data_IF_075697090721
#
_entry.id   IF_075697090721
#
_cell.length_a   1.000
_cell.length_b   1.000
_cell.length_c   1.000
_cell.angle_alpha   90.00
_cell.angle_beta   90.00
_cell.angle_gamma   90.00
#
_symmetry.space_group_name_H-M   'P 1'
#
loop_
_entity.id
_entity.type
_entity.pdbx_description
1 polymer ?
#
# COMPACT_ATOMS: atom_id res chain seq x y z
N UNK A 1 -29.50 -15.65 36.93
CA UNK A 1 -29.24 -14.73 35.40
C UNK A 1 -28.21 -14.75 34.41
N UNK A 2 -28.08 -14.78 33.36
CA UNK A 2 -26.83 -14.48 32.37
C UNK A 2 -25.84 -13.81 33.16
N UNK A 3 -24.47 -13.79 32.67
CA UNK A 3 -23.46 -12.68 32.81
C UNK A 3 -23.52 -11.69 31.68
N UNK A 4 -23.10 -10.55 31.88
CA UNK A 4 -23.49 -9.42 30.89
C UNK A 4 -22.56 -9.46 29.39
N UNK A 5 -23.31 -9.19 28.56
CA UNK A 5 -22.64 -9.68 26.98
C UNK A 5 -23.14 -11.39 26.96
N UNK A 6 -23.73 -11.82 27.44
CA UNK A 6 -23.94 -13.76 27.34
C UNK A 6 -25.72 -13.53 26.91
N UNK A 7 -26.03 -14.62 26.38
CA UNK A 7 -27.55 -14.86 25.96
C UNK A 7 -27.72 -16.33 26.06
N UNK A 8 -29.07 -17.05 26.63
CA UNK A 8 -28.73 -18.69 26.90
C UNK A 8 -29.21 -19.04 25.98
N UNK A 9 -29.28 -20.30 25.28
CA UNK A 9 -29.71 -21.13 24.08
C UNK A 9 -29.97 -22.28 24.57
N UNK A 10 -31.27 -22.40 24.74
CA UNK A 10 -32.07 -23.67 25.00
C UNK A 10 -31.20 -23.93 26.20
N UNK A 11 -30.02 -24.96 26.75
CA UNK A 11 -29.51 -24.86 27.71
C UNK A 11 -27.80 -24.62 27.89
N UNK A 12 -27.00 -24.08 26.79
CA UNK A 12 -25.96 -23.44 26.64
C UNK A 12 -26.05 -21.61 26.90
N UNK A 13 -25.04 -21.42 27.52
CA UNK A 13 -24.27 -19.85 27.63
C UNK A 13 -23.73 -19.40 26.18
N UNK A 14 -24.07 -18.71 25.36
CA UNK A 14 -23.17 -18.30 24.24
C UNK A 14 -22.65 -16.70 24.15
N UNK A 15 -21.91 -16.38 24.10
CA UNK A 15 -21.13 -15.21 23.85
C UNK A 15 -22.10 -13.81 23.03
N UNK A 16 -22.79 -13.09 23.23
CA UNK A 16 -23.30 -12.04 22.48
C UNK A 16 -22.30 -12.11 21.32
N UNK A 17 -22.72 -11.66 19.90
CA UNK A 17 -21.84 -11.85 18.58
C UNK A 17 -21.64 -10.28 19.06
N UNK A 18 -20.03 -10.22 18.84
CA UNK A 18 -19.64 -8.57 18.95
C UNK A 18 -19.97 -7.57 17.49
N UNK A 19 -20.45 -7.03 17.30
CA UNK A 19 -20.13 -6.11 16.24
C UNK A 19 -18.60 -6.40 15.56
N UNK A 20 -18.78 -6.75 14.77
CA UNK A 20 -17.56 -7.13 14.20
C UNK A 20 -17.12 -6.54 12.85
N UNK A 21 -16.20 -5.01 13.13
CA UNK A 21 -15.97 -4.47 11.72
C UNK A 21 -16.24 -5.31 10.26
N UNK A 22 -16.48 -4.89 9.15
CA UNK A 22 -16.04 -5.75 7.90
C UNK A 22 -15.19 -5.44 7.44
N UNK A 23 -14.15 -6.32 7.41
CA UNK A 23 -12.49 -6.37 6.87
C UNK A 23 -12.83 -6.06 5.38
N UNK A 24 -11.89 -5.21 5.03
CA UNK A 24 -11.98 -4.96 3.52
C UNK A 24 -11.15 -5.83 2.96
N UNK A 25 -11.41 -6.41 1.71
CA UNK A 25 -10.36 -7.67 1.27
C UNK A 25 -9.34 -7.20 0.80
N UNK A 26 -8.07 -7.97 1.48
CA UNK A 26 -6.92 -7.76 1.31
C UNK A 26 -6.57 -6.98 -0.20
N UNK A 27 -7.34 -7.73 -0.86
CA UNK A 27 -7.13 -7.20 -2.23
C UNK A 27 -7.76 -5.74 -2.88
N UNK A 28 -8.83 -5.83 -2.26
CA UNK A 28 -9.22 -4.06 -1.98
C UNK A 28 -7.98 -3.28 -2.18
N UNK A 29 -7.30 -3.70 -0.72
CA UNK A 29 -6.30 -2.22 -0.03
C UNK A 29 -5.02 -2.41 -1.05
N UNK A 30 -4.46 -3.72 -1.58
CA UNK A 30 -3.66 -3.56 -3.17
C UNK A 30 -4.29 -3.08 -4.14
N UNK A 31 -4.97 -2.94 -4.38
CA UNK A 31 -5.81 -2.23 -5.63
C UNK A 31 -6.15 -0.47 -5.18
N UNK A 32 -6.16 0.31 -4.29
CA UNK A 32 -6.00 1.10 -4.05
C UNK A 32 -4.46 1.93 -3.70
N UNK A 33 -3.83 0.73 -3.12
CA UNK A 33 -1.99 1.45 -3.10
C UNK A 33 -1.19 1.19 -4.50
N UNK A 34 -1.90 0.12 -5.43
CA UNK A 34 -1.40 0.54 -7.12
C UNK A 34 -2.04 1.34 -7.61
N UNK A 35 -3.55 1.87 -7.24
CA UNK A 35 -3.98 3.17 -7.87
C UNK A 35 -2.97 3.99 -7.50
N UNK A 36 -3.02 4.57 -6.26
CA UNK A 36 -2.40 5.41 -6.07
C UNK A 36 -0.85 5.84 -6.27
N UNK A 37 0.07 4.72 -6.10
CA UNK A 37 1.26 4.69 -7.02
C UNK A 37 0.66 5.17 -8.80
N UNK A 38 0.15 4.60 -9.90
CA UNK A 38 -0.21 4.92 -10.77
C UNK A 38 -0.29 6.07 -11.09
N UNK A 39 -1.30 7.03 -9.87
CA UNK A 39 -1.67 8.23 -9.72
C UNK A 39 -0.31 9.22 -9.98
N UNK A 40 0.24 8.95 -8.91
CA UNK A 40 1.62 9.30 -8.83
C UNK A 40 3.09 9.45 -9.87
N UNK A 41 2.90 8.53 -10.48
CA UNK A 41 3.62 8.63 -12.34
C UNK A 41 2.81 9.49 -12.97
N UNK A 42 1.37 9.54 -13.30
CA UNK A 42 0.99 10.03 -14.05
C UNK A 42 0.46 11.36 -13.94
N UNK A 43 0.36 11.74 -13.00
CA UNK A 43 0.21 13.12 -12.91
C UNK A 43 1.08 14.01 -11.57
N UNK A 44 2.32 13.21 -11.06
CA UNK A 44 3.18 13.82 -10.48
C UNK A 44 2.72 13.97 -8.99
N UNK A 45 3.38 13.34 -7.61
CA UNK A 45 3.19 13.85 -6.54
C UNK A 45 4.08 15.10 -6.65
N UNK A 46 3.33 16.14 -6.73
CA UNK A 46 4.37 17.52 -6.11
C UNK A 46 5.53 18.09 -5.57
N UNK A 47 6.14 17.05 -5.22
CA UNK A 47 7.39 17.14 -4.29
C UNK A 47 8.14 16.22 -5.71
N UNK A 48 9.75 16.87 -6.39
CA UNK A 48 10.49 16.43 -6.84
C UNK A 48 10.55 14.99 -6.81
N UNK A 49 10.93 14.40 -8.24
CA UNK A 49 11.12 13.05 -7.91
C UNK A 49 12.72 12.98 -7.42
N UNK A 50 13.66 13.51 -6.92
CA UNK A 50 14.96 13.22 -6.33
C UNK A 50 15.50 11.38 -6.79
N UNK A 51 15.04 10.96 -7.36
CA UNK A 51 14.76 9.08 -7.60
C UNK A 51 15.04 9.35 -9.00
N UNK A 52 16.51 9.76 -9.54
CA UNK A 52 17.31 9.55 -10.65
C UNK A 52 17.61 10.20 -11.27
N UNK A 53 17.84 11.43 -10.92
CA UNK A 53 18.54 12.07 -12.19
C UNK A 53 19.64 11.24 -13.11
N UNK A 54 19.57 10.96 -14.25
CA UNK A 54 20.13 9.84 -15.39
C UNK A 54 22.01 10.75 -15.15
N UNK A 55 22.55 10.30 -14.66
CA UNK A 55 24.09 10.61 -14.86
C UNK A 55 24.42 10.91 -16.19
N UNK A 56 24.48 11.61 -16.91
CA UNK A 56 24.67 11.98 -18.12
C UNK A 56 26.15 11.24 -18.37
N UNK A 57 26.12 10.36 -19.44
CA UNK A 57 27.63 9.94 -19.14
C UNK A 57 28.58 11.47 -19.89
N UNK A 58 29.52 11.69 -18.96
CA UNK A 58 30.76 12.42 -19.30
C UNK A 58 31.71 11.78 -20.76
N UNK A 59 31.18 12.70 -21.47
CA UNK A 59 31.75 12.28 -22.94
C UNK A 59 33.51 12.22 -22.67
N UNK A 60 34.09 10.80 -22.67
CA UNK A 60 35.32 10.64 -22.91
C UNK A 60 36.20 11.00 -24.20
N UNK A 61 36.58 12.31 -23.99
CA UNK A 61 37.40 12.79 -24.78
C UNK A 61 38.42 11.59 -25.50
N UNK A 62 38.36 11.35 -26.70
CA UNK A 62 38.79 10.37 -27.22
C UNK A 62 40.38 10.97 -27.65
N UNK A 63 41.42 10.79 -27.72
CA UNK A 63 42.53 11.22 -28.11
C UNK A 63 43.15 10.36 -29.36
N UNK A 64 42.94 11.35 -30.23
CA UNK A 64 43.88 10.39 -31.64
C UNK A 64 45.41 10.35 -31.20
N UNK A 65 45.22 8.91 -31.22
CA UNK A 65 47.06 8.24 -31.84
C UNK A 65 47.61 9.13 -32.95
N UNK A 66 48.90 10.08 -32.75
CA UNK A 66 49.46 10.43 -33.59
C UNK A 66 50.27 9.45 -33.97
N UNK A 67 50.44 9.27 -35.18
CA UNK A 67 50.90 8.08 -35.81
C UNK A 67 52.94 9.14 -36.48
#
# INVERSE_FOLDING_TARGET
MPPEGYHVVRRHIRRNPRPQGKKMSGWMIAGLIAGIWLWGQVFGFGGEEAAGRPVSPRPAASTPATR
#
